data_IF_072823523784
#
_entry.id   IF_072823523784
#
_cell.length_a   1.000
_cell.length_b   1.000
_cell.length_c   1.000
_cell.angle_alpha   90.00
_cell.angle_beta   90.00
_cell.angle_gamma   90.00
#
_symmetry.space_group_name_H-M   'P 1'
#
loop_
_entity.id
_entity.type
_entity.pdbx_description
1 polymer ?
#
# COMPACT_ATOMS: atom_id res chain seq x y z
N UNK A 1 5.79 10.52 1.96
CA UNK A 1 4.46 9.87 2.74
C UNK A 1 3.93 8.83 2.18
N UNK A 2 2.88 8.10 2.70
CA UNK A 2 2.95 6.48 2.31
C UNK A 2 1.16 6.77 2.09
N UNK A 3 0.35 6.67 1.05
CA UNK A 3 -1.01 6.48 0.88
C UNK A 3 -1.37 4.83 0.39
N UNK A 4 -2.18 4.51 1.16
CA UNK A 4 -2.80 3.22 0.78
C UNK A 4 -4.40 3.16 0.35
N UNK A 5 -4.77 2.58 -0.70
CA UNK A 5 -6.38 2.29 -0.78
C UNK A 5 -7.13 1.28 0.08
N UNK A 6 -7.61 2.13 0.51
CA UNK A 6 -8.71 0.88 1.10
C UNK A 6 -9.24 -0.53 0.90
N UNK A 7 -9.85 -0.03 -0.66
CA UNK A 7 -9.77 -1.61 -1.90
C UNK A 7 -8.92 -2.39 -1.91
N UNK A 8 -7.52 -1.68 -2.04
CA UNK A 8 -6.59 -2.74 -2.24
C UNK A 8 -6.24 -3.72 -1.55
N UNK A 9 -6.07 -5.02 -1.99
CA UNK A 9 -5.91 -6.10 -1.47
C UNK A 9 -4.70 -6.54 -0.72
N UNK A 10 -4.59 -7.21 0.49
CA UNK A 10 -3.91 -6.96 1.53
C UNK A 10 -2.99 -5.73 2.29
N UNK A 11 -3.95 -4.65 1.73
CA UNK A 11 -4.02 -3.42 2.59
C UNK A 11 -3.95 -2.86 3.91
N UNK A 12 -4.70 -4.31 4.53
CA UNK A 12 -4.57 -4.24 6.03
C UNK A 12 -3.22 -4.97 6.68
N UNK A 13 -2.83 -5.89 6.17
CA UNK A 13 -1.53 -6.70 6.43
C UNK A 13 -0.52 -5.70 6.68
N UNK A 14 -0.28 -5.02 5.42
CA UNK A 14 0.76 -3.66 5.35
C UNK A 14 0.34 -2.48 6.53
N UNK A 15 -1.15 -2.05 6.89
CA UNK A 15 -0.92 -1.41 7.79
C UNK A 15 -0.52 -1.92 9.13
N UNK A 16 -0.99 -3.05 9.14
CA UNK A 16 -0.44 -3.66 10.71
C UNK A 16 1.09 -3.61 10.97
N UNK A 17 1.93 -3.93 9.82
CA UNK A 17 3.01 -3.68 9.86
C UNK A 17 3.70 -2.29 10.28
N UNK A 18 2.75 -1.34 9.48
CA UNK A 18 3.32 0.03 9.73
C UNK A 18 2.88 0.43 11.10
N UNK A 19 2.06 0.18 11.83
CA UNK A 19 1.53 0.83 12.89
C UNK A 19 2.51 -0.34 13.98
N UNK A 20 2.65 -1.91 13.66
CA UNK A 20 4.09 -1.92 14.86
C UNK A 20 5.45 -1.33 14.56
N UNK A 21 5.90 -0.58 13.52
CA UNK A 21 7.22 0.02 13.45
C UNK A 21 6.73 1.50 13.95
N UNK A 22 5.61 2.24 13.76
CA UNK A 22 5.45 3.41 13.77
C UNK A 22 5.61 4.22 12.86
N UNK A 23 5.16 3.41 11.80
CA UNK A 23 5.94 3.96 10.38
C UNK A 23 4.35 5.04 10.10
N UNK A 24 4.46 6.66 9.68
CA UNK A 24 3.37 7.08 9.21
C UNK A 24 2.45 6.73 8.16
N UNK A 25 1.67 7.04 8.07
CA UNK A 25 0.21 6.62 7.07
C UNK A 25 -0.87 6.71 6.35
N UNK A 26 -1.42 7.17 5.71
CA UNK A 26 -2.83 7.32 5.38
C UNK A 26 -3.63 6.27 4.54
N UNK A 27 -4.87 6.43 4.65
CA UNK A 27 -5.21 5.43 4.31
C UNK A 27 -6.66 6.60 3.51
N UNK A 28 -6.82 6.09 2.07
CA UNK A 28 -7.32 6.90 1.18
C UNK A 28 -8.77 5.78 1.03
N UNK A 29 -9.86 6.36 0.10
CA UNK A 29 -10.97 5.61 -0.02
C UNK A 29 -10.65 5.00 -1.23
N UNK A 30 -9.86 5.60 -2.40
CA UNK A 30 -9.70 5.60 -3.91
C UNK A 30 -8.41 5.95 -3.86
N UNK A 31 -7.13 5.19 -4.78
CA UNK A 31 -6.35 6.10 -5.52
C UNK A 31 -6.49 6.39 -6.51
N UNK A 32 -7.46 6.01 -6.94
CA UNK A 32 -7.57 5.93 -8.86
C UNK A 32 -6.38 5.27 -9.25
N UNK A 33 -5.62 4.11 -8.99
CA UNK A 33 -4.96 3.16 -9.26
C UNK A 33 -5.75 1.66 -9.58
N UNK A 34 -6.86 1.58 -10.22
CA UNK A 34 -7.62 0.55 -9.97
C UNK A 34 -7.02 -0.15 -11.21
N UNK A 35 -6.16 -0.23 -12.51
CA UNK A 35 -5.59 -1.13 -13.12
C UNK A 35 -4.30 -2.22 -12.58
N UNK A 36 -3.74 -1.19 -11.23
CA UNK A 36 -2.77 -2.19 -10.27
C UNK A 36 -3.68 -2.62 -8.97
N UNK A 37 -4.22 -2.04 -8.79
CA UNK A 37 -5.63 -2.38 -7.14
C UNK A 37 -5.77 -3.39 -7.44
N UNK A 38 -6.14 -4.25 -8.57
CA UNK A 38 -7.39 -5.55 -9.45
C UNK A 38 -5.96 -6.76 -9.28
N UNK A 39 -4.56 -6.11 -8.85
CA UNK A 39 -4.08 -7.68 -9.69
C UNK A 39 -2.62 -7.30 -8.65
N UNK A 40 -2.20 -6.56 -7.90
CA UNK A 40 -1.18 -6.40 -7.60
C UNK A 40 -1.28 -5.53 -5.97
N UNK A 41 -0.70 -6.16 -5.38
CA UNK A 41 -0.53 -4.69 -3.86
C UNK A 41 0.23 -3.55 -4.02
N UNK A 42 0.36 -2.66 -3.48
CA UNK A 42 0.86 -1.26 -4.05
C UNK A 42 0.67 -0.33 -2.82
N UNK A 43 1.49 0.74 -2.92
CA UNK A 43 1.45 1.91 -1.78
C UNK A 43 1.42 3.16 -3.13
N UNK A 44 1.15 4.29 -2.60
CA UNK A 44 1.67 5.29 -3.19
C UNK A 44 2.69 6.08 -2.46
N UNK A 45 4.20 6.56 -2.57
CA UNK A 45 5.03 6.98 -2.10
C UNK A 45 5.39 8.35 -2.23
N UNK A 46 5.34 9.12 -2.06
CA UNK A 46 5.58 10.68 -2.55
C UNK A 46 5.06 11.15 -4.30
N UNK A 47 4.16 10.34 -4.04
CA UNK A 47 3.40 10.27 -5.27
C UNK A 47 3.43 9.67 -6.54
N UNK A 48 4.19 8.79 -6.79
CA UNK A 48 4.93 7.29 -6.77
C UNK A 48 4.20 6.10 -6.52
N UNK A 49 3.82 5.15 -7.72
CA UNK A 49 3.46 4.10 -7.35
C UNK A 49 4.17 3.09 -7.26
N UNK A 50 4.42 2.41 -6.49
CA UNK A 50 5.39 0.87 -5.95
C UNK A 50 4.22 0.30 -5.52
N UNK A 51 4.54 -0.88 -6.37
CA UNK A 51 3.33 -2.38 -6.26
C UNK A 51 4.26 -3.86 -6.54
N UNK A 52 3.75 -4.75 -5.97
CA UNK A 52 4.29 -5.98 -5.99
C UNK A 52 3.13 -7.40 -5.87
N UNK A 53 3.39 -8.08 -6.21
CA UNK A 53 2.64 -9.39 -6.38
C UNK A 53 1.96 -10.27 -4.76
N UNK A 54 3.54 -9.59 -4.08
CA UNK A 54 2.69 -10.05 -2.83
C UNK A 54 3.04 -8.47 -1.29
N UNK A 55 2.47 -9.21 -0.46
CA UNK A 55 2.56 -7.95 0.79
C UNK A 55 4.10 -8.13 1.34
N UNK A 56 4.40 -8.91 1.43
CA UNK A 56 5.60 -9.19 2.00
C UNK A 56 6.67 -8.74 0.81
N UNK A 57 6.78 -8.85 -0.11
CA UNK A 57 7.59 -7.94 -1.17
C UNK A 57 7.17 -6.01 -1.12
N UNK A 58 5.99 -5.92 -0.88
CA UNK A 58 5.91 -4.71 -0.94
C UNK A 58 6.61 -4.34 0.32
N UNK A 59 6.13 -4.68 1.27
CA UNK A 59 6.92 -4.19 2.45
C UNK A 59 8.19 -4.56 2.85
N UNK A 60 9.16 -5.05 1.58
CA UNK A 60 10.54 -4.77 1.72
C UNK A 60 10.77 -3.82 0.71
N UNK A 61 10.13 -2.90 -0.09
CA UNK A 61 10.55 -1.95 -0.59
C UNK A 61 10.03 -0.68 -0.19
N UNK A 62 9.54 -0.44 1.28
CA UNK A 62 8.88 0.47 1.74
C UNK A 62 9.86 1.03 2.92
#
# INVERSE_FOLDING_TARGET
MLQFCKNNNGVEKVVEYLEKKNIEYSIENCLDECAICHSKVFVKKDGEVISEDTVEELIKKI
#
